data_IF_756881904394
#
_entry.id   IF_756881904394
#
_cell.length_a   1.000
_cell.length_b   1.000
_cell.length_c   1.000
_cell.angle_alpha   90.00
_cell.angle_beta   90.00
_cell.angle_gamma   90.00
#
_symmetry.space_group_name_H-M   'P 1'
#
loop_
_entity.id
_entity.type
_entity.pdbx_description
1 polymer ?
#
# COMPACT_ATOMS: atom_id res chain seq x y z
N UNK A 1 -10.85 0.44 29.45
CA UNK A 1 -10.94 -1.06 28.84
C UNK A 1 -10.15 -1.04 27.10
N UNK A 2 -9.23 -1.53 27.24
CA UNK A 2 -7.78 -1.46 25.79
C UNK A 2 -8.32 -1.49 24.46
N UNK A 3 -8.72 -1.35 23.76
CA UNK A 3 -9.22 -1.80 22.36
C UNK A 3 -7.82 -2.07 21.55
N UNK A 4 -7.48 -3.35 21.28
CA UNK A 4 -6.72 -3.55 20.37
C UNK A 4 -6.73 -3.87 18.51
N UNK A 5 -6.96 -2.64 17.67
CA UNK A 5 -7.09 -2.66 16.28
C UNK A 5 -5.60 -2.86 16.13
N UNK A 6 -5.09 -3.96 15.46
CA UNK A 6 -3.89 -4.06 14.98
C UNK A 6 -3.60 -4.23 13.31
N UNK A 7 -2.57 -3.82 13.13
CA UNK A 7 -2.13 -4.35 11.96
C UNK A 7 -1.61 -5.60 11.91
N UNK A 8 -1.96 -6.54 10.63
CA UNK A 8 -0.90 -7.73 11.15
C UNK A 8 0.43 -7.96 11.02
N UNK A 9 1.22 -6.79 10.63
CA UNK A 9 2.14 -6.49 10.66
C UNK A 9 2.81 -5.06 11.31
N UNK A 10 3.89 -5.04 11.61
CA UNK A 10 4.34 -3.64 12.00
C UNK A 10 5.22 -2.59 10.98
N UNK A 11 5.30 -3.50 9.96
CA UNK A 11 6.19 -2.70 8.63
C UNK A 11 5.40 -3.98 7.69
N UNK A 12 4.93 -2.86 6.68
CA UNK A 12 4.19 -3.76 5.71
C UNK A 12 5.14 -3.47 4.40
N UNK A 13 5.35 -4.33 3.14
CA UNK A 13 6.42 -4.33 2.24
C UNK A 13 5.62 -4.80 0.98
N UNK A 14 5.98 -3.83 -0.31
CA UNK A 14 5.24 -3.92 -0.96
C UNK A 14 6.83 -3.59 -2.43
N UNK A 15 6.53 -4.39 -3.84
CA UNK A 15 7.83 -4.17 -4.49
C UNK A 15 7.11 -3.51 -5.80
N UNK A 16 7.09 -2.36 -6.44
CA UNK A 16 6.61 -1.91 -7.77
C UNK A 16 7.74 -1.78 -8.72
N UNK A 17 7.56 -1.71 -10.03
CA UNK A 17 7.96 -1.12 -10.98
C UNK A 17 7.63 -0.04 -10.84
N UNK A 18 8.80 0.97 -11.48
CA UNK A 18 9.04 2.03 -11.84
C UNK A 18 8.24 2.35 -12.55
N UNK A 19 7.81 1.75 -13.99
CA UNK A 19 6.81 2.03 -15.03
C UNK A 19 5.22 1.73 -14.47
N UNK A 20 5.04 1.87 -13.51
CA UNK A 20 3.40 1.13 -12.98
C UNK A 20 2.90 2.34 -13.27
N UNK A 21 1.54 2.45 -14.13
CA UNK A 21 1.03 3.78 -14.41
C UNK A 21 0.14 4.09 -13.44
N UNK A 22 0.06 5.32 -13.36
CA UNK A 22 -0.78 6.56 -12.29
C UNK A 22 -1.88 6.15 -11.76
N UNK A 23 -2.41 5.81 -11.20
CA UNK A 23 -3.77 5.51 -10.49
C UNK A 23 -3.87 4.35 -10.71
N UNK A 24 -3.11 3.26 -11.00
CA UNK A 24 -2.79 1.51 -10.52
C UNK A 24 -3.38 1.68 -9.07
N UNK A 25 -4.27 0.36 -8.92
CA UNK A 25 -4.04 -0.26 -7.63
C UNK A 25 -2.86 -0.81 -7.36
N UNK A 26 -2.02 -1.15 -6.50
CA UNK A 26 -1.18 -1.86 -6.48
C UNK A 26 -1.09 -2.85 -4.81
N UNK A 27 -2.05 -2.91 -4.18
CA UNK A 27 -1.83 -3.73 -3.36
C UNK A 27 -3.27 -3.20 -2.00
N UNK A 28 -3.44 -4.25 -1.08
CA UNK A 28 -4.41 -3.73 -0.05
C UNK A 28 -3.97 -3.89 1.19
N UNK A 29 -3.67 -3.07 2.14
CA UNK A 29 -3.47 -3.38 3.62
C UNK A 29 -4.97 -3.44 4.53
N UNK A 30 -4.89 -4.81 5.16
CA UNK A 30 -5.51 -5.05 6.03
C UNK A 30 -5.15 -4.88 7.88
N UNK A 31 -6.17 -4.51 8.17
CA UNK A 31 -6.28 -4.06 10.13
C UNK A 31 -7.41 -5.03 10.66
N UNK A 32 -6.72 -5.44 11.69
CA UNK A 32 -8.47 -6.45 12.77
C UNK A 32 -8.05 -5.96 14.03
N UNK A 33 -9.38 -5.89 14.38
CA UNK A 33 -9.88 -5.39 15.61
C UNK A 33 -10.09 -6.66 16.15
N UNK A 34 -9.55 -6.60 17.33
CA UNK A 34 -9.23 -8.00 18.00
C UNK A 34 -10.86 -8.53 19.45
N UNK A 35 -11.82 -6.98 19.03
CA UNK A 35 -12.59 -7.42 20.27
C UNK A 35 -13.78 -7.36 19.73
N UNK A 36 -14.14 -6.55 18.63
CA UNK A 36 -15.55 -6.38 17.82
C UNK A 36 -14.54 -6.84 15.92
N UNK A 37 -15.75 -7.04 15.16
CA UNK A 37 -15.47 -6.52 13.80
C UNK A 37 -16.62 -5.27 13.86
N UNK A 38 -16.03 -4.30 14.11
CA UNK A 38 -16.28 -3.03 13.97
C UNK A 38 -15.60 -2.27 12.76
N UNK A 39 -16.27 -1.17 12.11
CA UNK A 39 -16.20 -0.61 11.02
C UNK A 39 -14.32 0.27 11.14
N UNK A 40 -13.68 -0.32 10.49
CA UNK A 40 -12.53 0.25 10.07
C UNK A 40 -12.47 1.07 8.66
N UNK A 41 -11.59 2.45 9.37
CA UNK A 41 -11.49 3.22 8.64
C UNK A 41 -9.91 3.56 8.55
N UNK A 42 -9.39 3.57 6.88
CA UNK A 42 -8.11 3.56 7.12
C UNK A 42 -7.90 4.79 6.09
N UNK A 43 -7.03 5.79 6.47
CA UNK A 43 -6.07 6.98 5.44
C UNK A 43 -4.59 6.66 5.75
N UNK A 44 -4.41 7.51 4.77
CA UNK A 44 -2.60 7.66 4.76
C UNK A 44 -1.99 9.02 5.45
N UNK A 45 -1.13 8.97 5.67
CA UNK A 45 -1.13 10.22 6.36
C UNK A 45 -0.21 11.03 5.33
N UNK A 46 -0.17 12.30 5.19
CA UNK A 46 0.09 13.58 3.97
C UNK A 46 1.39 12.42 3.44
N UNK A 47 1.11 11.97 1.78
CA UNK A 47 1.77 11.62 1.07
C UNK A 47 1.64 12.19 -0.51
N UNK A 48 2.88 12.35 -0.87
CA UNK A 48 2.52 12.70 -2.43
C UNK A 48 1.82 11.67 -3.36
N UNK A 49 2.76 10.72 -3.46
CA UNK A 49 2.26 9.44 -3.79
C UNK A 49 1.21 8.69 -3.80
N UNK A 50 0.98 8.39 -2.91
CA UNK A 50 -0.21 7.32 -2.03
C UNK A 50 -1.37 7.84 -1.65
N UNK A 51 -2.46 7.02 -2.42
CA UNK A 51 -3.92 6.86 -1.50
C UNK A 51 -4.07 5.38 -1.13
N UNK A 52 -5.16 5.75 -0.05
CA UNK A 52 -5.61 4.09 0.32
C UNK A 52 -7.60 4.81 0.52
N UNK A 53 -8.43 3.72 -0.12
CA UNK A 53 -9.16 3.51 0.07
C UNK A 53 -9.87 3.33 1.33
N UNK A 54 -10.69 4.08 1.56
CA UNK A 54 -11.48 4.35 3.35
C UNK A 54 -11.59 3.16 4.06
N UNK A 55 -12.29 1.99 2.97
CA UNK A 55 -13.51 1.05 3.30
C UNK A 55 -12.75 -0.18 3.44
N UNK A 56 -11.80 -0.33 2.01
CA UNK A 56 -10.98 -1.48 1.56
C UNK A 56 -9.71 -1.36 2.02
N UNK A 57 -9.13 -0.43 2.30
CA UNK A 57 -7.59 -0.74 2.20
C UNK A 57 -6.88 -0.63 1.22
N UNK A 58 -7.45 -0.39 -0.13
CA UNK A 58 -6.90 -0.57 -1.45
C UNK A 58 -5.77 0.50 -1.71
N UNK A 59 -4.67 0.44 -1.70
CA UNK A 59 -3.74 1.13 -2.38
C UNK A 59 -3.55 2.02 -3.62
N UNK A 60 -3.45 3.04 -3.87
CA UNK A 60 -3.22 3.59 -4.92
C UNK A 60 -2.46 4.26 -5.36
N UNK A 61 -1.64 4.55 -6.50
CA UNK A 61 -0.92 5.26 -6.87
C UNK A 61 -1.44 6.58 -7.52
N UNK A 62 -0.62 7.69 -7.02
CA UNK A 62 -1.43 9.21 -7.75
C UNK A 62 -0.55 9.51 -8.50
N UNK A 63 1.22 9.65 -8.64
CA UNK A 63 2.04 9.76 -9.74
C UNK A 63 2.96 8.91 -10.31
N UNK A 64 3.16 9.04 -11.42
CA UNK A 64 4.52 7.88 -11.44
C UNK A 64 5.23 8.45 -10.93
N UNK A 65 6.57 6.79 -10.63
CA UNK A 65 7.36 6.46 -10.05
C UNK A 65 8.95 6.64 -10.49
N UNK A 66 9.45 7.00 -11.63
CA UNK A 66 10.03 6.89 -12.77
C UNK A 66 10.94 7.56 -11.66
N UNK A 67 10.88 9.11 -11.33
CA UNK A 67 11.81 9.65 -10.05
C UNK A 67 12.32 9.18 -8.65
N UNK A 68 12.11 7.86 -8.65
CA UNK A 68 11.87 7.65 -7.45
C UNK A 68 13.02 5.91 -7.52
N UNK A 69 13.19 5.78 -8.67
CA UNK A 69 13.52 4.42 -9.14
C UNK A 69 15.03 3.99 -7.97
N UNK A 70 15.25 2.74 -7.73
CA UNK A 70 16.15 2.72 -6.60
C UNK A 70 16.24 3.11 -4.91
N UNK A 71 14.87 3.92 -4.83
CA UNK A 71 14.91 4.08 -4.59
C UNK A 71 13.98 3.40 -2.76
N UNK A 72 13.52 3.70 -1.74
CA UNK A 72 12.37 3.40 -0.98
C UNK A 72 11.62 4.65 -0.54
N UNK A 73 10.09 4.36 -0.93
CA UNK A 73 9.12 5.11 -0.95
C UNK A 73 8.37 4.65 0.64
N UNK A 74 8.70 5.37 1.83
CA UNK A 74 8.28 4.79 3.06
C UNK A 74 6.84 5.97 3.52
N UNK A 75 5.94 5.14 3.67
CA UNK A 75 4.40 5.72 3.84
C UNK A 75 3.77 5.49 5.40
N UNK A 76 3.60 6.43 6.14
CA UNK A 76 2.57 6.19 7.35
C UNK A 76 1.12 5.91 6.50
N UNK A 77 0.76 5.21 7.69
CA UNK A 77 -0.56 4.74 7.24
C UNK A 77 -1.62 4.32 8.53
N UNK A 78 -2.63 4.70 8.73
CA UNK A 78 -3.50 4.60 10.26
C UNK A 78 -4.83 3.83 10.03
N UNK A 79 -5.02 3.27 10.60
CA UNK A 79 -6.82 2.30 11.02
C UNK A 79 -7.10 3.33 11.82
N UNK A 80 -8.84 3.47 12.33
CA UNK A 80 -9.24 3.79 13.33
C UNK A 80 -11.00 2.89 13.34
N UNK A 81 -11.36 3.24 14.35
CA UNK A 81 -12.05 2.62 15.23
C UNK A 81 -13.42 3.52 15.17
N UNK A 82 -12.90 4.94 15.06
CA UNK A 82 -13.71 6.04 15.41
C UNK A 82 -13.79 6.78 16.85
N UNK A 83 -13.01 5.75 18.05
CA UNK A 83 -12.57 5.84 18.88
C UNK A 83 -10.92 6.00 18.98
N UNK A 84 -10.61 5.18 18.60
CA UNK A 84 -8.71 4.93 18.59
C UNK A 84 -8.60 4.64 17.65
N UNK A 85 -7.10 4.62 17.38
CA UNK A 85 -5.97 5.37 16.38
C UNK A 85 -5.16 3.95 16.06
N UNK A 86 -4.58 3.48 15.11
CA UNK A 86 -3.11 2.58 15.40
C UNK A 86 -2.83 2.80 13.90
N UNK A 87 -1.61 3.14 13.76
CA UNK A 87 -0.44 3.47 12.84
C UNK A 87 0.45 2.56 12.41
N UNK A 88 1.00 2.17 11.43
CA UNK A 88 2.20 1.12 10.71
C UNK A 88 2.83 2.30 9.45
N UNK A 89 4.45 1.34 8.94
CA UNK A 89 4.70 1.96 8.32
C UNK A 89 4.60 1.05 6.75
N UNK A 90 4.64 1.32 5.72
CA UNK A 90 4.46 1.13 4.54
C UNK A 90 5.59 1.45 4.20
N UNK A 91 7.09 0.25 3.26
CA UNK A 91 7.79 0.32 2.88
C UNK A 91 7.74 -0.48 1.35
N UNK A 92 8.18 0.73 0.30
CA UNK A 92 8.02 0.62 -1.56
C UNK A 92 9.02 0.83 -2.16
N UNK A 93 9.95 -0.93 -2.02
CA UNK A 93 10.81 -0.63 -2.83
C UNK A 93 10.50 -0.49 -4.65
N UNK A 94 11.11 0.52 -5.35
CA UNK A 94 10.65 0.70 -6.41
C UNK A 94 12.22 0.64 -7.29
N UNK A 95 11.33 -0.83 -8.43
CA UNK A 95 12.60 -1.03 -8.73
C UNK A 95 12.35 -0.71 -10.74
N UNK A 96 13.38 -0.98 -11.35
CA UNK A 96 13.21 -1.17 -12.94
C UNK A 96 12.33 -2.39 -13.18
N UNK A 97 11.53 -2.41 -14.07
CA UNK A 97 11.29 -3.59 -14.86
C UNK A 97 12.30 -4.30 -15.95
N UNK A 98 12.72 -4.80 -15.12
CA UNK A 98 13.96 -5.75 -16.43
C UNK A 98 13.40 -6.22 -17.37
N UNK A 99 13.98 -5.98 -18.95
CA UNK A 99 13.49 -6.44 -20.48
C UNK A 99 13.81 -7.54 -20.38
N UNK A 100 13.27 -8.88 -20.29
CA UNK A 100 13.45 -10.13 -19.99
C UNK A 100 12.52 -11.12 -20.99
N UNK A 101 12.16 -11.21 -22.08
CA UNK A 101 11.40 -11.81 -22.67
C UNK A 101 10.39 -11.94 -23.35
N UNK A 102 10.74 -11.00 -24.65
CA UNK A 102 9.17 -10.63 -25.62
C UNK A 102 9.17 -12.32 -26.49
N UNK A 103 8.71 -13.62 -25.19
CA UNK A 103 8.00 -14.67 -26.30
C UNK A 103 7.15 -13.80 -27.01
N UNK A 104 7.44 -13.84 -28.55
CA UNK A 104 6.63 -14.03 -29.85
C UNK A 104 5.85 -15.76 -29.69
N UNK A 105 5.10 -15.81 -28.99
CA UNK A 105 4.18 -17.03 -29.13
C UNK A 105 3.63 -17.39 -31.08
N UNK A 106 4.59 -17.27 -32.00
CA UNK A 106 3.74 -17.46 -33.61
C UNK A 106 3.46 -18.57 -32.93
N UNK A 107 1.95 -19.14 -33.71
CA UNK A 107 1.18 -20.47 -33.48
C UNK A 107 1.31 -20.79 -35.22
N UNK A 108 2.21 -21.23 -35.38
CA UNK A 108 1.93 -22.20 -36.35
C UNK A 108 1.11 -23.72 -36.39
#
# INVERSE_FOLDING_TARGET
>A
MIKHQNFSQRIIIFNLFSDIPPYSIFGQIYAKDLDKNDKLIYSVLPNPYITIHMYTGHLRLKHNLHRLMDQILNVAVQVSDGLHKNQTSIHIYIKKKLSGCTTTNTFI
#
